data_IF_250146566485
#
_entry.id   IF_250146566485
#
_cell.length_a   1.000
_cell.length_b   1.000
_cell.length_c   1.000
_cell.angle_alpha   90.00
_cell.angle_beta   90.00
_cell.angle_gamma   90.00
#
_symmetry.space_group_name_H-M   'P 1'
#
loop_
_entity.id
_entity.type
_entity.pdbx_description
1 polymer ?
#
# COMPACT_ATOMS: atom_id res chain seq x y z
N UNK A 1 19.73 -33.28 7.13
CA UNK A 1 19.44 -32.78 6.25
C UNK A 1 18.33 -32.59 5.46
N UNK A 2 17.22 -31.71 6.13
CA UNK A 2 16.23 -31.81 5.10
C UNK A 2 16.00 -30.61 3.82
N UNK A 3 15.88 -31.48 2.44
CA UNK A 3 15.75 -30.81 1.45
C UNK A 3 14.97 -30.05 1.12
N UNK A 4 15.10 -28.68 1.20
CA UNK A 4 14.50 -27.61 0.93
C UNK A 4 14.35 -27.63 -0.81
N UNK A 5 12.71 -28.52 -0.83
CA UNK A 5 12.07 -28.52 -2.08
C UNK A 5 10.87 -28.00 -1.83
N UNK A 6 10.53 -26.92 -1.31
CA UNK A 6 9.50 -26.39 -1.29
C UNK A 6 9.62 -25.89 -3.04
N UNK A 7 9.13 -26.41 -3.91
CA UNK A 7 8.43 -26.45 -5.32
C UNK A 7 6.94 -26.08 -4.63
N UNK A 8 6.22 -24.74 -4.38
CA UNK A 8 5.02 -24.23 -4.84
C UNK A 8 4.77 -24.61 -5.93
N UNK A 9 3.59 -25.82 -5.58
CA UNK A 9 3.30 -26.24 -6.84
C UNK A 9 2.68 -25.54 -8.08
N UNK A 10 3.08 -25.13 -9.06
CA UNK A 10 2.53 -24.46 -10.47
C UNK A 10 1.72 -24.20 -9.98
N UNK A 11 0.05 -25.18 -10.00
CA UNK A 11 -0.94 -25.49 -9.85
C UNK A 11 -1.60 -24.63 -8.53
N UNK A 12 -1.11 -24.41 -7.60
CA UNK A 12 -1.65 -23.60 -6.50
C UNK A 12 -1.31 -21.63 -6.65
N UNK A 13 -0.74 -21.37 -7.04
CA UNK A 13 -0.14 -20.29 -7.55
C UNK A 13 -1.61 -19.50 -8.23
N UNK A 14 -2.42 -19.90 -9.24
CA UNK A 14 -3.45 -19.04 -9.89
C UNK A 14 -4.55 -19.19 -9.39
N UNK A 15 -4.96 -20.16 -8.04
CA UNK A 15 -5.62 -20.06 -6.77
C UNK A 15 -5.26 -18.80 -5.80
N UNK A 16 -4.21 -18.78 -5.98
CA UNK A 16 -3.95 -17.50 -4.86
C UNK A 16 -4.04 -16.73 -5.39
N UNK A 17 -3.50 -16.17 -6.53
CA UNK A 17 -4.17 -14.93 -7.44
C UNK A 17 -5.30 -14.66 -7.33
N UNK A 18 -6.22 -15.54 -7.35
CA UNK A 18 -8.02 -15.51 -8.15
C UNK A 18 -8.13 -14.84 -6.44
N UNK A 19 -7.57 -15.71 -5.32
CA UNK A 19 -8.17 -14.88 -3.68
C UNK A 19 -7.65 -13.76 -3.91
N UNK A 20 -6.63 -13.06 -4.25
CA UNK A 20 -6.03 -11.60 -3.71
C UNK A 20 -7.03 -11.03 -5.06
N UNK A 21 -7.85 -11.61 -6.07
CA UNK A 21 -8.54 -10.54 -6.86
C UNK A 21 -9.70 -10.51 -6.24
N UNK A 22 -10.34 -11.46 -5.80
CA UNK A 22 -11.50 -11.83 -5.10
C UNK A 22 -11.42 -10.62 -4.09
N UNK A 23 -10.64 -11.09 -3.13
CA UNK A 23 -10.59 -9.66 -1.85
C UNK A 23 -10.35 -8.34 -2.35
N UNK A 24 -9.78 -7.97 -2.95
CA UNK A 24 -9.38 -6.53 -3.63
C UNK A 24 -10.75 -6.08 -4.36
N UNK A 25 -11.32 -6.84 -5.26
CA UNK A 25 -12.84 -6.29 -6.00
C UNK A 25 -13.73 -6.18 -4.80
N UNK A 26 -13.48 -7.16 -3.69
CA UNK A 26 -14.62 -6.57 -2.20
C UNK A 26 -14.67 -5.52 -1.68
N UNK A 27 -12.88 -5.21 -1.42
CA UNK A 27 -12.79 -4.25 -0.93
C UNK A 27 -13.08 -2.53 -1.75
N UNK A 28 -12.51 -2.92 -2.87
CA UNK A 28 -12.92 -1.85 -3.69
C UNK A 28 -14.32 -1.53 -4.35
N UNK A 29 -15.45 -2.34 -3.72
CA UNK A 29 -16.74 -2.37 -3.85
C UNK A 29 -17.31 -1.27 -3.11
N UNK A 30 -16.90 -1.00 -2.18
CA UNK A 30 -17.25 0.26 -0.73
C UNK A 30 -17.23 1.56 -1.49
N UNK A 31 -15.63 1.68 -2.38
CA UNK A 31 -15.57 2.73 -3.23
C UNK A 31 -16.63 3.27 -4.51
N UNK A 32 -16.80 1.67 -4.88
CA UNK A 32 -17.75 2.19 -5.85
C UNK A 32 -18.74 2.62 -5.91
N UNK A 33 -19.41 1.98 -4.56
CA UNK A 33 -20.80 2.58 -4.23
C UNK A 33 -20.82 3.85 -3.84
N UNK A 34 -19.43 4.17 -3.24
CA UNK A 34 -20.39 5.73 -2.38
C UNK A 34 -19.32 6.94 -3.06
N UNK A 35 -18.25 6.25 -4.06
CA UNK A 35 -17.73 7.36 -4.84
C UNK A 35 -18.51 8.62 -5.71
N UNK A 36 -18.32 9.77 -5.63
CA UNK A 36 -19.09 10.46 -6.13
C UNK A 36 -18.50 11.86 -6.67
N UNK A 37 -18.37 12.18 -7.79
CA UNK A 37 -18.14 13.51 -8.06
C UNK A 37 -19.19 14.81 -7.29
N UNK A 38 -18.72 16.20 -6.88
CA UNK A 38 -19.26 16.74 -6.32
C UNK A 38 -18.31 17.87 -6.82
N UNK A 39 -19.15 19.40 -7.01
CA UNK A 39 -18.72 20.34 -7.93
C UNK A 39 -17.97 21.07 -6.65
N UNK A 40 -16.65 21.98 -6.25
CA UNK A 40 -16.78 22.48 -6.12
C UNK A 40 -16.30 24.12 -6.38
N UNK A 41 -16.56 25.33 -5.79
CA UNK A 41 -16.24 26.56 -6.36
C UNK A 41 -14.79 27.12 -5.90
N UNK A 42 -14.09 27.37 -7.10
CA UNK A 42 -12.90 27.88 -6.62
C UNK A 42 -12.39 29.29 -7.65
N UNK A 43 -12.25 30.47 -7.43
CA UNK A 43 -11.80 31.54 -8.22
C UNK A 43 -12.77 31.61 -9.04
N UNK A 44 -14.11 32.09 -9.21
CA UNK A 44 -15.35 32.03 -9.81
C UNK A 44 -15.36 30.93 -11.33
N UNK A 45 -14.79 29.95 -11.14
CA UNK A 45 -14.91 28.38 -11.82
C UNK A 45 -15.45 27.52 -10.99
N UNK A 46 -16.61 26.45 -11.57
CA UNK A 46 -16.80 25.46 -11.09
C UNK A 46 -15.77 24.28 -11.10
N UNK A 47 -15.60 23.44 -10.33
CA UNK A 47 -14.00 22.15 -10.89
C UNK A 47 -15.10 20.98 -9.91
N UNK A 48 -14.56 19.61 -10.35
CA UNK A 48 -15.82 19.03 -9.59
C UNK A 48 -14.12 18.00 -9.40
N UNK A 49 -14.53 17.29 -7.81
CA UNK A 49 -13.57 16.57 -7.24
C UNK A 49 -14.28 15.06 -6.38
N UNK A 50 -13.92 14.10 -7.01
CA UNK A 50 -14.32 12.73 -7.24
C UNK A 50 -13.69 12.32 -5.56
N UNK A 51 -14.76 11.91 -4.90
CA UNK A 51 -14.37 11.51 -3.05
C UNK A 51 -15.20 10.57 -2.75
N UNK A 52 -15.36 10.46 -1.71
CA UNK A 52 -16.36 8.90 -0.48
C UNK A 52 -17.53 9.77 -0.10
N UNK A 53 -18.34 10.32 -0.83
CA UNK A 53 -19.64 10.89 -0.07
C UNK A 53 -20.40 9.55 0.71
N UNK A 54 -20.11 9.93 2.20
CA UNK A 54 -21.35 9.17 3.15
C UNK A 54 -22.24 10.33 3.06
N UNK A 55 -22.14 11.51 2.86
CA UNK A 55 -23.46 11.93 3.48
C UNK A 55 -24.56 11.94 2.89
N UNK A 56 -24.75 11.90 1.73
CA UNK A 56 -25.89 11.64 0.81
C UNK A 56 -26.95 10.80 1.37
N UNK A 57 -27.02 10.01 2.10
CA UNK A 57 -27.67 9.00 2.71
C UNK A 57 -28.33 9.56 4.11
N UNK A 58 -27.60 10.35 4.32
CA UNK A 58 -28.04 10.65 6.00
C UNK A 58 -28.62 12.01 5.88
N UNK A 59 -28.91 13.43 4.78
CA UNK A 59 -29.61 14.03 4.36
C UNK A 59 -30.90 13.93 3.65
N UNK A 60 -31.04 12.71 2.88
CA UNK A 60 -32.17 12.59 2.24
C UNK A 60 -33.21 12.15 3.14
N UNK A 61 -33.03 11.32 4.13
CA UNK A 61 -33.43 10.51 5.16
C UNK A 61 -34.27 11.71 6.51
N UNK A 62 -33.74 12.37 6.76
CA UNK A 62 -34.44 13.03 7.73
C UNK A 62 -33.69 12.72 8.94
N UNK A 63 -32.86 12.30 9.52
CA UNK A 63 -32.40 11.59 10.33
C UNK A 63 -32.00 12.31 12.00
N UNK A 64 -32.17 11.75 12.95
CA UNK A 64 -32.02 12.48 14.25
C UNK A 64 -30.67 12.35 15.35
N UNK A 65 -30.37 12.49 15.86
CA UNK A 65 -28.81 12.72 16.51
C UNK A 65 -28.12 11.22 16.69
N UNK A 66 -28.53 10.29 17.24
CA UNK A 66 -27.91 8.86 17.07
C UNK A 66 -27.75 8.17 15.56
N UNK A 67 -27.92 9.04 14.48
CA UNK A 67 -27.72 8.41 13.54
C UNK A 67 -26.51 9.30 13.13
N UNK A 68 -26.42 10.18 13.74
CA UNK A 68 -25.36 11.34 13.24
C UNK A 68 -24.37 10.73 13.69
N UNK A 69 -23.93 10.32 14.49
CA UNK A 69 -22.53 9.39 14.90
C UNK A 69 -22.20 8.13 14.33
N UNK A 70 -23.28 7.21 13.64
CA UNK A 70 -23.23 6.44 12.41
C UNK A 70 -22.66 6.83 11.36
N UNK A 71 -23.05 7.92 10.67
CA UNK A 71 -22.36 8.10 9.75
C UNK A 71 -21.23 8.83 9.78
N UNK A 72 -20.26 9.26 10.23
CA UNK A 72 -19.27 9.55 10.25
C UNK A 72 -18.42 8.50 11.16
N UNK A 73 -18.82 7.47 12.28
CA UNK A 73 -18.17 6.12 12.54
C UNK A 73 -17.93 5.32 11.18
N UNK A 74 -18.78 5.18 10.21
CA UNK A 74 -18.59 4.22 9.09
C UNK A 74 -17.22 4.87 8.32
N UNK A 75 -17.47 5.96 7.76
CA UNK A 75 -16.52 6.31 6.89
C UNK A 75 -14.84 6.24 8.00
N UNK A 76 -15.07 6.08 8.95
CA UNK A 76 -13.88 6.05 10.20
C UNK A 76 -13.22 4.65 10.25
N UNK A 77 -14.23 3.70 10.11
CA UNK A 77 -13.69 2.14 10.58
C UNK A 77 -13.42 1.82 8.85
N UNK A 78 -14.22 1.86 8.00
CA UNK A 78 -13.64 1.64 6.45
C UNK A 78 -12.27 2.38 6.48
N UNK A 79 -11.77 3.57 6.45
CA UNK A 79 -10.42 3.99 5.82
C UNK A 79 -9.42 3.14 7.02
N UNK A 80 -9.60 2.98 8.44
CA UNK A 80 -8.80 2.21 9.27
C UNK A 80 -8.97 0.62 8.75
N UNK A 81 -10.15 0.45 8.00
CA UNK A 81 -9.89 -0.83 7.85
C UNK A 81 -8.88 -1.04 6.64
N UNK A 82 -9.21 -0.04 5.44
CA UNK A 82 -8.61 -0.23 4.40
C UNK A 82 -6.84 -0.26 4.63
N UNK A 83 -6.75 1.33 5.58
CA UNK A 83 -5.11 0.98 5.88
C UNK A 83 -4.37 -0.12 6.62
N UNK A 84 -5.04 -0.85 7.44
CA UNK A 84 -4.69 -2.09 8.14
C UNK A 84 -4.58 -3.26 6.82
N UNK A 85 -5.67 -3.36 6.03
CA UNK A 85 -5.53 -4.35 5.17
C UNK A 85 -4.35 -4.41 4.26
N UNK A 86 -4.85 -2.67 3.77
CA UNK A 86 -4.23 -2.39 2.24
C UNK A 86 -2.34 -2.37 2.70
N UNK A 87 -1.77 -1.54 3.99
CA UNK A 87 -0.78 -1.08 4.16
C UNK A 87 -0.25 -2.05 5.35
N UNK A 88 -0.95 -1.47 6.48
CA UNK A 88 -0.47 -2.10 7.63
C UNK A 88 0.11 -3.28 7.79
N UNK A 89 -0.96 -5.05 7.60
CA UNK A 89 -1.02 -6.18 7.29
C UNK A 89 -0.08 -6.47 6.41
N UNK A 90 0.23 -6.16 5.15
CA UNK A 90 1.86 -6.33 4.03
C UNK A 90 2.74 -5.38 4.64
N UNK A 91 2.74 -4.52 5.28
CA UNK A 91 4.20 -4.35 6.05
C UNK A 91 4.70 -5.21 6.88
N UNK A 92 3.63 -5.29 7.87
CA UNK A 92 4.19 -5.85 8.83
C UNK A 92 4.32 -7.85 9.05
N UNK A 93 3.89 -8.18 7.51
CA UNK A 93 4.50 -9.57 7.19
C UNK A 93 5.83 -9.85 6.38
N UNK A 94 5.64 -8.59 5.81
CA UNK A 94 7.04 -8.53 4.61
C UNK A 94 8.24 -7.77 5.62
N UNK A 95 8.32 -7.29 6.55
CA UNK A 95 9.15 -6.61 8.02
C UNK A 95 9.55 -7.99 8.38
N UNK A 96 8.99 -8.66 8.98
CA UNK A 96 8.28 -10.11 9.67
C UNK A 96 9.90 -10.82 9.13
N UNK A 97 8.40 -11.13 7.71
CA UNK A 97 9.57 -12.23 6.93
C UNK A 97 10.92 -11.91 6.53
N UNK A 98 11.19 -10.70 6.07
CA UNK A 98 12.47 -10.46 5.38
C UNK A 98 13.92 -10.12 6.89
N UNK A 99 13.16 -9.64 8.41
CA UNK A 99 13.74 -9.71 9.68
C UNK A 99 14.65 -11.57 9.50
N UNK A 100 13.34 -12.30 9.75
CA UNK A 100 13.66 -13.82 9.92
C UNK A 100 14.58 -14.26 9.10
N UNK A 101 14.51 -13.90 7.67
CA UNK A 101 15.51 -14.15 6.62
C UNK A 101 16.79 -14.04 6.95
N UNK A 102 16.92 -12.54 7.25
CA UNK A 102 18.00 -11.90 7.52
C UNK A 102 19.09 -12.41 8.55
N UNK A 103 17.84 -12.41 10.02
CA UNK A 103 18.58 -13.26 11.52
C UNK A 103 19.11 -14.58 11.12
N UNK A 104 18.00 -15.27 10.12
CA UNK A 104 18.44 -16.43 9.76
C UNK A 104 19.78 -16.64 9.08
N UNK A 105 20.12 -15.91 7.71
CA UNK A 105 21.41 -15.93 7.36
C UNK A 105 22.41 -15.40 7.79
N UNK A 106 21.91 -14.23 9.13
CA UNK A 106 23.22 -13.64 10.11
C UNK A 106 23.86 -14.50 11.00
N UNK A 107 23.06 -15.71 11.49
CA UNK A 107 23.51 -16.76 12.38
C UNK A 107 24.08 -17.57 11.52
N UNK A 108 23.83 -18.20 9.82
CA UNK A 108 24.23 -19.24 9.29
C UNK A 108 26.06 -19.60 9.59
N UNK A 109 26.26 -20.56 10.19
CA UNK A 109 27.71 -20.91 10.71
C UNK A 109 27.39 -21.91 9.15
N UNK A 110 28.60 -21.95 8.25
CA UNK A 110 28.41 -23.03 6.98
C UNK A 110 29.07 -24.59 8.11
N UNK A 111 28.23 -25.68 8.03
CA UNK A 111 28.58 -26.88 8.60
C UNK A 111 29.37 -27.91 7.35
N UNK A 112 30.90 -28.04 7.70
CA UNK A 112 31.77 -28.65 7.25
C UNK A 112 31.74 -29.51 6.18
N UNK A 113 32.56 -29.55 4.86
CA UNK A 113 32.63 -30.21 3.80
C UNK A 113 32.01 -29.96 2.77
N UNK A 114 31.21 -28.68 2.87
CA UNK A 114 30.83 -28.20 1.38
C UNK A 114 31.75 -27.38 1.03
N UNK A 115 31.94 -27.26 -0.65
CA UNK A 115 32.98 -26.09 -1.18
C UNK A 115 32.69 -24.54 -0.99
N UNK A 116 33.43 -24.17 0.34
CA UNK A 116 33.37 -22.79 0.97
C UNK A 116 33.12 -21.78 0.11
N UNK A 117 33.57 -21.68 -1.14
CA UNK A 117 33.89 -21.10 -2.67
C UNK A 117 32.13 -20.74 -3.21
N UNK A 118 31.51 -22.07 -3.45
CA UNK A 118 30.37 -21.97 -3.62
C UNK A 118 29.20 -21.97 -3.16
N UNK A 119 28.93 -22.00 -1.73
CA UNK A 119 28.51 -21.66 -0.61
C UNK A 119 28.27 -20.54 -0.18
N UNK A 120 29.55 -19.25 -0.36
CA UNK A 120 29.57 -18.11 -0.45
C UNK A 120 28.92 -17.27 -1.69
N UNK A 121 29.44 -17.88 -2.63
CA UNK A 121 28.39 -17.27 -3.63
C UNK A 121 27.32 -17.62 -3.80
N UNK A 122 26.77 -18.56 -3.49
CA UNK A 122 25.41 -18.82 -3.29
C UNK A 122 24.51 -17.97 -2.37
N UNK A 123 24.85 -17.78 -1.13
CA UNK A 123 24.97 -16.87 -0.20
C UNK A 123 24.71 -15.38 -0.42
N UNK A 124 25.86 -15.42 -1.02
CA UNK A 124 26.07 -13.67 -2.03
C UNK A 124 24.54 -13.38 -3.02
N UNK A 125 24.45 -14.56 -3.75
CA UNK A 125 23.25 -14.11 -4.97
C UNK A 125 22.13 -14.20 -4.25
N UNK A 126 21.94 -15.31 -2.75
CA UNK A 126 20.41 -14.89 -1.84
C UNK A 126 20.40 -13.54 -1.40
N UNK A 127 21.51 -12.83 -0.93
CA UNK A 127 21.53 -11.60 -0.47
C UNK A 127 21.18 -10.40 -1.12
N UNK A 128 21.64 -10.96 -2.71
CA UNK A 128 20.99 -9.59 -3.42
C UNK A 128 19.64 -9.78 -4.00
N UNK A 129 19.14 -11.17 -3.60
CA UNK A 129 17.46 -10.44 -3.96
C UNK A 129 17.31 -10.29 -2.57
N UNK A 130 17.34 -10.98 -1.30
CA UNK A 130 16.66 -10.52 -0.54
C UNK A 130 17.01 -8.60 -0.29
N UNK A 131 18.04 -8.25 -0.55
CA UNK A 131 17.96 -6.53 -0.66
C UNK A 131 17.09 -5.97 -2.01
N UNK A 132 17.42 -6.67 -2.69
CA UNK A 132 16.03 -5.82 -3.57
C UNK A 132 14.77 -6.45 -2.99
N UNK A 133 14.21 -6.95 -2.89
CA UNK A 133 12.85 -7.12 -2.21
C UNK A 133 12.63 -6.55 -1.04
N UNK A 134 13.56 -6.39 -0.21
CA UNK A 134 13.28 -4.54 1.04
C UNK A 134 13.63 -3.44 0.46
N UNK A 135 14.37 -3.31 -0.51
CA UNK A 135 14.03 -2.26 -1.38
C UNK A 135 12.67 -1.64 -1.76
N UNK A 136 12.15 -3.13 -2.33
CA UNK A 136 11.09 -2.83 -2.71
C UNK A 136 9.70 -2.42 -1.72
N UNK A 137 9.73 -2.92 -0.85
CA UNK A 137 9.25 -2.43 0.44
C UNK A 137 9.49 -1.40 0.87
N UNK A 138 10.43 -0.89 0.84
CA UNK A 138 11.01 0.26 1.42
C UNK A 138 10.03 1.41 0.52
N UNK A 139 10.18 0.87 -0.70
CA UNK A 139 9.69 2.17 -1.70
C UNK A 139 8.35 2.26 -2.05
N UNK A 140 7.27 0.58 -1.30
CA UNK A 140 5.94 0.57 -1.26
C UNK A 140 5.74 1.72 0.15
N UNK A 141 6.59 1.48 1.13
CA UNK A 141 6.01 1.81 1.99
C UNK A 141 6.07 3.62 2.36
N UNK A 142 7.25 4.19 1.69
CA UNK A 142 7.46 5.73 1.51
C UNK A 142 6.47 5.95 0.21
N UNK A 143 5.76 5.55 -0.98
CA UNK A 143 4.97 5.88 -1.78
C UNK A 143 3.61 5.65 -1.02
N UNK A 144 3.07 4.79 -0.48
CA UNK A 144 1.88 4.89 0.01
C UNK A 144 1.38 5.06 1.29
N UNK A 145 2.63 5.60 1.99
CA UNK A 145 2.14 5.93 3.35
C UNK A 145 1.81 7.41 3.38
N UNK A 146 1.96 8.61 2.66
CA UNK A 146 1.66 10.16 3.02
C UNK A 146 -0.14 9.98 2.41
N UNK A 147 -0.43 9.55 1.69
CA UNK A 147 -1.44 9.57 1.34
C UNK A 147 -2.77 8.88 2.57
N UNK A 148 -2.14 7.32 2.82
CA UNK A 148 -2.47 6.58 3.95
C UNK A 148 -2.93 7.51 5.35
N UNK A 149 -1.84 8.73 5.69
CA UNK A 149 -1.97 9.30 6.71
C UNK A 149 -2.52 10.37 6.81
N UNK A 150 -2.48 11.04 5.07
CA UNK A 150 -3.58 12.19 5.11
C UNK A 150 -5.25 11.68 5.01
N UNK A 151 -5.61 10.19 4.65
CA UNK A 151 -6.81 10.01 4.43
C UNK A 151 -7.36 9.85 6.07
N UNK A 152 -6.37 9.26 7.12
CA UNK A 152 -6.28 9.13 8.26
C UNK A 152 -6.20 10.26 9.33
N UNK A 153 -6.29 11.32 8.83
CA UNK A 153 -6.14 12.75 9.31
C UNK A 153 -7.75 13.10 9.14
N UNK A 154 -8.02 13.02 7.93
CA UNK A 154 -9.14 13.51 7.13
C UNK A 154 -10.44 13.04 7.83
N UNK A 155 -10.30 11.46 8.03
CA UNK A 155 -11.11 10.83 8.38
C UNK A 155 -11.74 10.99 9.96
N UNK A 156 -10.65 11.18 10.59
CA UNK A 156 -10.27 11.25 12.24
C UNK A 156 -9.98 12.44 13.02
N UNK A 157 -9.82 13.59 12.34
CA UNK A 157 -10.00 14.76 12.51
C UNK A 157 -10.37 15.64 11.30
N UNK A 158 -11.37 15.77 11.02
CA UNK A 158 -12.13 16.71 9.91
C UNK A 158 -11.62 18.12 10.27
N UNK A 159 -11.63 18.37 11.14
CA UNK A 159 -11.24 19.98 11.68
C UNK A 159 -10.04 20.31 11.07
N UNK A 160 -8.93 19.22 11.67
CA UNK A 160 -7.41 19.90 11.16
C UNK A 160 -7.38 19.89 9.61
N UNK A 161 -8.46 19.67 8.65
CA UNK A 161 -8.54 19.38 7.13
C UNK A 161 -9.01 20.20 6.50
N UNK A 162 -10.26 21.17 7.70
CA UNK A 162 -11.23 21.96 6.92
C UNK A 162 -10.27 23.61 6.77
N UNK A 163 -10.27 23.65 5.36
CA UNK A 163 -9.09 25.15 5.08
C UNK A 163 -9.78 25.84 5.50
N UNK A 164 -9.78 26.86 6.13
CA UNK A 164 -10.69 28.50 7.32
C UNK A 164 -9.90 29.36 5.77
N UNK A 165 -8.59 29.39 4.90
CA UNK A 165 -8.34 30.51 4.10
C UNK A 165 -7.94 30.15 2.82
N UNK A 166 -8.21 30.79 1.63
CA UNK A 166 -8.13 30.31 0.17
C UNK A 166 -6.27 30.13 0.27
N UNK A 167 -5.64 30.47 1.38
CA UNK A 167 -4.19 29.92 0.97
C UNK A 167 -4.11 28.29 1.93
N UNK A 168 -4.87 28.22 3.00
CA UNK A 168 -5.20 26.56 3.50
C UNK A 168 -5.35 25.76 2.23
N UNK A 169 -6.51 26.02 1.61
CA UNK A 169 -7.07 25.33 0.47
C UNK A 169 -6.19 25.18 -0.55
N UNK A 170 -5.23 26.09 -1.23
CA UNK A 170 -4.15 25.64 -1.97
C UNK A 170 -3.36 24.72 -1.35
N UNK A 171 -2.96 24.96 -0.18
CA UNK A 171 -2.45 23.98 0.21
C UNK A 171 -2.40 22.69 0.34
N UNK A 172 -4.06 22.90 1.30
CA UNK A 172 -4.49 21.30 1.43
C UNK A 172 -4.66 20.16 -0.19
N UNK A 173 -4.82 21.25 -1.46
CA UNK A 173 -5.15 20.75 -2.41
C UNK A 173 -3.60 19.84 -2.85
N UNK A 174 -2.56 20.99 -3.12
CA UNK A 174 -1.52 20.51 -3.12
C UNK A 174 -0.92 19.53 -2.38
N UNK A 175 -1.27 19.42 -1.12
CA UNK A 175 -0.65 18.20 -0.52
C UNK A 175 -1.07 16.69 -0.84
N UNK A 176 -2.61 16.83 -1.49
CA UNK A 176 -3.36 16.45 -1.16
C UNK A 176 -2.98 15.35 -3.22
N UNK A 177 -2.44 16.30 -4.31
CA UNK A 177 -2.38 16.07 -5.83
C UNK A 177 -0.46 15.23 -4.78
N UNK A 178 0.11 15.42 -4.31
CA UNK A 178 1.20 15.44 -4.29
C UNK A 178 1.45 13.92 -3.40
N UNK A 179 0.53 13.45 -1.98
CA UNK A 179 0.82 12.31 -1.25
C UNK A 179 -0.34 11.44 -2.84
N UNK A 180 -1.05 12.20 -4.16
CA UNK A 180 -1.83 10.88 -4.36
C UNK A 180 -0.78 10.38 -5.79
N UNK A 181 0.15 11.50 -6.43
CA UNK A 181 1.33 11.45 -7.17
C UNK A 181 2.49 10.20 -6.51
N UNK A 182 2.65 10.13 -5.34
CA UNK A 182 3.81 9.67 -4.55
C UNK A 182 3.12 8.47 -4.16
N UNK A 183 2.13 8.23 -4.15
CA UNK A 183 1.55 6.28 -4.29
C UNK A 183 1.23 6.21 -5.74
N UNK A 184 0.85 6.67 -7.25
CA UNK A 184 1.14 6.70 -8.10
C UNK A 184 2.14 6.01 -8.35
N UNK A 185 3.40 6.64 -7.98
CA UNK A 185 4.59 6.36 -8.41
C UNK A 185 5.13 4.71 -7.85
N UNK A 186 4.40 4.19 -7.27
CA UNK A 186 4.74 3.11 -6.55
C UNK A 186 4.59 1.90 -8.03
N UNK A 187 3.61 2.19 -8.87
CA UNK A 187 3.75 1.42 -10.13
C UNK A 187 5.03 1.44 -11.05
N UNK A 188 5.57 2.51 -10.96
CA UNK A 188 6.97 2.58 -12.57
C UNK A 188 8.61 2.56 -11.33
N UNK A 189 8.23 2.86 -10.39
CA UNK A 189 9.46 2.62 -9.07
C UNK A 189 9.89 0.78 -9.09
N UNK A 190 8.58 0.10 -9.42
CA UNK A 190 9.09 -1.47 -9.02
C UNK A 190 9.92 -1.78 -10.39
N UNK A 191 9.48 -1.40 -11.76
CA UNK A 191 10.15 -1.82 -12.98
C UNK A 191 12.14 -1.45 -12.51
N UNK A 192 11.86 0.00 -12.20
CA UNK A 192 13.75 0.61 -12.12
C UNK A 192 14.65 -0.02 -11.08
N UNK A 193 13.65 -0.54 -9.85
CA UNK A 193 14.40 -1.33 -8.86
C UNK A 193 14.61 -2.76 -9.01
N UNK A 194 14.07 -3.50 -10.24
CA UNK A 194 14.28 -4.34 -11.03
C UNK A 194 15.31 -4.27 -12.14
N UNK A 195 15.17 -3.49 -12.73
CA UNK A 195 16.57 -3.06 -13.57
C UNK A 195 17.84 -3.19 -13.09
N UNK A 196 17.79 -2.41 -11.96
CA UNK A 196 19.35 -1.61 -11.27
C UNK A 196 19.71 -3.20 -10.11
N UNK A 197 18.56 -3.45 -9.66
CA UNK A 197 19.22 -4.28 -8.90
C UNK A 197 18.93 -6.30 -9.07
N UNK A 198 18.39 -6.21 -10.16
CA UNK A 198 18.03 -7.93 -10.38
C UNK A 198 19.18 -8.32 -11.57
N UNK A 199 20.27 -9.08 -11.30
CA UNK A 199 21.02 -9.64 -12.11
C UNK A 199 20.21 -10.40 -13.71
N UNK A 200 18.62 -10.89 -13.36
CA UNK A 200 18.32 -11.97 -13.86
C UNK A 200 17.34 -11.31 -14.89
N UNK A 201 16.73 -9.78 -14.59
CA UNK A 201 16.06 -8.83 -15.27
C UNK A 201 16.70 -8.14 -16.50
N UNK A 202 18.24 -7.67 -15.33
CA UNK A 202 18.81 -7.06 -16.61
C UNK A 202 19.51 -7.91 -17.64
N UNK A 203 19.68 -9.64 -17.28
CA UNK A 203 19.97 -10.29 -18.67
C UNK A 203 18.66 -10.25 -19.26
N UNK A 204 17.28 -10.37 -19.51
CA UNK A 204 16.63 -10.64 -19.99
C UNK A 204 15.79 -9.55 -20.56
N UNK A 205 16.25 -8.53 -20.23
CA UNK A 205 15.60 -7.02 -21.17
C UNK A 205 16.78 -6.20 -20.99
N UNK A 206 17.55 -6.03 -20.53
CA UNK A 206 19.15 -5.18 -21.32
C UNK A 206 20.27 -6.26 -21.94
#
# INVERSE_FOLDING_TARGET
>A
MSPLSFRWTRKRGPHIILVIWLVAALLSSVQFVHGRATPFTWADGTYYDCHENWDERAGKRGYGKDESQLSTFLPQVYTAVIFTVTFLTPMLVLTFTYSSIGWKMWRHTSPGNADIQRDQQQLTAKMKVVKMLATVVLMFAVCWLPIHLMNLILYFDRAAMQPDTAEQEYLYIAAFFSCHWFSMANSFVNPIIYCFMSDNFRVSVC
#
